data_IF_280645852547
#
_entry.id   IF_280645852547
#
_cell.length_a   1.000
_cell.length_b   1.000
_cell.length_c   1.000
_cell.angle_alpha   90.00
_cell.angle_beta   90.00
_cell.angle_gamma   90.00
#
_symmetry.space_group_name_H-M   'P 1'
#
loop_
_entity.id
_entity.type
_entity.pdbx_description
1 polymer ?
#
# COMPACT_ATOMS: atom_id res chain seq x y z
N UNK A 1 -15.39 -3.35 -0.71
CA UNK A 1 -14.47 -3.14 -1.79
C UNK A 1 -13.20 -4.08 -2.83
N UNK A 2 -12.70 -4.98 -2.66
CA UNK A 2 -11.90 -6.24 -2.72
C UNK A 2 -12.49 -7.70 -2.23
N UNK A 3 -12.37 -8.32 -3.34
CA UNK A 3 -12.80 -9.70 -3.58
C UNK A 3 -12.18 -10.61 -4.29
N UNK A 4 -10.99 -11.56 -3.24
CA UNK A 4 -10.41 -12.55 -3.89
C UNK A 4 -11.41 -13.68 -3.52
N UNK A 5 -11.06 -15.01 -4.74
CA UNK A 5 -11.73 -16.30 -4.86
C UNK A 5 -10.91 -17.08 -5.67
N UNK A 6 -10.13 -18.30 -4.38
CA UNK A 6 -9.89 -19.34 -4.88
C UNK A 6 -8.34 -18.70 -5.58
N UNK A 7 -7.40 -17.56 -5.53
CA UNK A 7 -6.63 -17.27 -5.63
C UNK A 7 -5.00 -17.78 -5.22
N UNK A 8 -4.12 -18.62 -6.73
CA UNK A 8 -3.55 -18.95 -6.30
C UNK A 8 -2.56 -18.18 -7.68
N UNK A 9 -1.10 -18.10 -7.24
CA UNK A 9 0.04 -17.52 -7.94
C UNK A 9 1.46 -18.63 -8.12
N UNK A 10 1.71 -19.31 -8.82
CA UNK A 10 2.71 -19.76 -9.27
C UNK A 10 3.91 -18.83 -10.03
N UNK A 11 5.10 -18.95 -9.75
CA UNK A 11 6.43 -18.84 -10.15
C UNK A 11 7.24 -19.72 -10.81
N UNK A 12 7.28 -19.86 -12.31
CA UNK A 12 8.33 -20.56 -12.81
C UNK A 12 9.28 -20.12 -13.02
N UNK A 13 10.43 -20.73 -12.80
CA UNK A 13 11.50 -20.53 -13.39
C UNK A 13 12.04 -21.55 -14.16
N UNK A 14 13.42 -21.54 -15.13
CA UNK A 14 13.44 -22.95 -15.87
C UNK A 14 13.58 -24.39 -15.26
N UNK A 15 13.94 -24.12 -13.83
CA UNK A 15 14.15 -25.83 -13.06
C UNK A 15 13.33 -25.34 -11.78
N UNK A 16 12.70 -24.90 -11.63
CA UNK A 16 11.93 -24.67 -9.82
C UNK A 16 10.58 -23.88 -10.06
N UNK A 17 9.38 -24.56 -9.97
CA UNK A 17 8.41 -24.22 -9.87
C UNK A 17 7.36 -23.92 -8.24
N UNK A 18 7.44 -22.49 -8.07
CA UNK A 18 7.03 -22.33 -6.21
C UNK A 18 5.88 -21.56 -6.32
N UNK A 19 5.27 -22.30 -5.59
CA UNK A 19 3.90 -21.95 -5.28
C UNK A 19 3.72 -20.70 -4.00
N UNK A 20 3.19 -19.31 -4.41
CA UNK A 20 3.82 -18.43 -3.68
C UNK A 20 2.26 -18.08 -2.87
N UNK A 21 0.74 -18.72 -3.40
CA UNK A 21 -0.48 -18.34 -3.22
C UNK A 21 -0.89 -19.52 -3.21
N UNK A 22 -1.65 -20.27 -2.27
CA UNK A 22 -2.66 -21.41 -2.41
C UNK A 22 -4.14 -21.08 -1.92
N UNK A 23 -5.06 -20.92 -2.80
CA UNK A 23 -6.24 -20.82 -2.75
C UNK A 23 -6.79 -19.95 -1.84
N UNK A 24 -6.48 -18.74 -1.97
CA UNK A 24 -6.94 -17.18 -1.15
C UNK A 24 -7.71 -17.18 -1.12
N UNK A 25 -8.92 -16.83 -0.41
CA UNK A 25 -10.11 -16.10 -0.52
C UNK A 25 -10.33 -15.38 0.55
N UNK A 26 -10.38 -13.97 0.28
CA UNK A 26 -10.36 -12.45 1.32
C UNK A 26 -11.13 -11.40 0.44
N UNK A 27 -12.11 -10.42 1.54
CA UNK A 27 -13.03 -10.20 1.10
C UNK A 27 -12.41 -8.60 2.24
N UNK A 28 -12.14 -7.27 1.66
CA UNK A 28 -11.77 -6.16 2.25
C UNK A 28 -12.79 -4.91 1.44
N UNK A 29 -13.76 -4.75 3.11
CA UNK A 29 -14.70 -3.63 2.86
C UNK A 29 -14.33 -2.07 2.41
N UNK A 30 -15.01 -1.32 1.65
CA UNK A 30 -14.59 0.14 2.03
C UNK A 30 -14.25 0.64 3.21
N UNK A 31 -13.20 1.47 3.72
CA UNK A 31 -12.91 2.21 4.72
C UNK A 31 -12.25 0.99 6.13
N UNK A 32 -11.95 -0.03 5.57
CA UNK A 32 -11.76 -1.34 6.27
C UNK A 32 -9.86 -1.19 6.30
N UNK A 33 -9.61 -1.30 7.54
CA UNK A 33 -8.10 -1.20 7.82
C UNK A 33 -8.11 -2.61 8.50
N UNK A 34 -6.66 -3.45 7.36
CA UNK A 34 -6.53 -4.71 7.54
C UNK A 34 -4.98 -4.81 7.48
N UNK A 35 -4.43 -5.60 8.81
CA UNK A 35 -3.24 -6.09 8.46
C UNK A 35 -3.08 -7.49 8.34
N UNK A 36 -1.94 -7.69 7.15
CA UNK A 36 -1.28 -8.94 6.83
C UNK A 36 -0.35 -9.22 7.73
N UNK A 37 -0.30 -10.38 7.89
CA UNK A 37 0.80 -10.76 9.45
C UNK A 37 1.58 -12.24 9.36
N UNK A 38 2.33 -12.75 9.45
CA UNK A 38 2.79 -14.13 9.05
C UNK A 38 4.65 -14.19 8.81
N UNK A 39 5.14 -15.73 8.77
CA UNK A 39 6.90 -15.53 8.48
C UNK A 39 7.51 -14.74 7.11
N UNK A 40 8.59 -14.77 7.43
CA UNK A 40 9.33 -14.33 6.39
C UNK A 40 9.07 -15.15 5.19
N UNK A 41 8.91 -14.64 3.48
CA UNK A 41 8.74 -15.95 2.71
C UNK A 41 7.18 -16.59 2.94
N UNK A 42 6.18 -16.01 3.63
CA UNK A 42 4.91 -16.65 3.37
C UNK A 42 3.71 -16.58 2.27
N UNK A 43 4.53 -15.39 1.25
CA UNK A 43 2.93 -15.06 0.57
C UNK A 43 2.81 -13.60 0.88
N UNK A 44 2.89 -13.02 1.54
CA UNK A 44 2.23 -11.65 2.31
C UNK A 44 2.72 -10.53 0.86
N UNK A 45 4.01 -10.08 0.44
CA UNK A 45 4.07 -9.54 -0.75
C UNK A 45 3.17 -9.42 -1.92
N UNK A 46 3.81 -10.88 -2.08
CA UNK A 46 3.21 -11.08 -3.10
C UNK A 46 1.49 -10.51 -3.06
N UNK A 47 0.85 -11.44 -2.03
CA UNK A 47 -0.80 -10.72 -1.99
C UNK A 47 -0.69 -9.77 -2.07
N UNK A 48 -0.10 -8.71 -1.30
CA UNK A 48 -0.16 -7.20 -1.17
C UNK A 48 0.46 -6.66 -3.02
N UNK A 49 0.59 -7.12 -3.67
CA UNK A 49 1.33 -7.69 -5.21
C UNK A 49 -0.19 -7.27 -6.05
N UNK A 50 -0.64 -8.23 -5.60
CA UNK A 50 -2.06 -9.34 -6.05
C UNK A 50 -3.26 -7.95 -5.94
N UNK A 51 -3.25 -7.62 -4.69
CA UNK A 51 -4.26 -6.54 -4.36
C UNK A 51 -3.66 -5.33 -4.98
N UNK A 52 -2.73 -4.90 -5.57
CA UNK A 52 -2.12 -3.73 -5.56
C UNK A 52 -1.84 -4.06 -7.34
N UNK A 53 -2.55 -4.83 -8.00
CA UNK A 53 -2.72 -4.72 -9.24
C UNK A 53 -0.95 -4.97 -10.05
N UNK A 54 -0.12 -5.03 -9.38
CA UNK A 54 0.80 -5.22 -9.82
C UNK A 54 1.61 -6.37 -10.22
N UNK A 55 1.39 -7.41 -9.62
CA UNK A 55 0.94 -8.63 -9.78
C UNK A 55 -0.17 -9.38 -10.84
N UNK A 56 -0.37 -10.34 -11.40
CA UNK A 56 -1.60 -10.92 -11.71
C UNK A 56 -1.72 -12.07 -10.80
N UNK A 57 -2.87 -12.63 -10.38
CA UNK A 57 -2.84 -14.39 -10.25
C UNK A 57 -2.82 -15.30 -11.11
N UNK A 58 -2.26 -16.54 -10.76
CA UNK A 58 -1.94 -17.70 -11.84
C UNK A 58 -3.43 -18.16 -12.03
N UNK A 59 -4.04 -18.53 -11.21
CA UNK A 59 -5.69 -18.22 -11.15
C UNK A 59 -6.58 -18.20 -10.38
N UNK A 60 -7.77 -17.74 -10.55
CA UNK A 60 -8.72 -17.89 -9.47
C UNK A 60 -9.26 -16.42 -10.05
N UNK A 61 -10.45 -15.60 -8.97
CA UNK A 61 -11.24 -14.62 -9.51
C UNK A 61 -11.00 -12.98 -8.71
N UNK A 62 -10.29 -11.93 -9.78
CA UNK A 62 -10.45 -10.80 -8.27
C UNK A 62 -11.41 -9.92 -8.96
N UNK A 63 -12.19 -9.20 -7.91
CA UNK A 63 -12.99 -8.38 -8.18
C UNK A 63 -12.61 -6.85 -7.85
N UNK A 64 -12.37 -5.87 -7.85
CA UNK A 64 -12.20 -4.67 -7.52
C UNK A 64 -13.62 -4.04 -7.88
N UNK A 65 -13.87 -3.15 -6.48
CA UNK A 65 -15.52 -2.49 -6.21
C UNK A 65 -16.41 -3.31 -7.32
N UNK A 66 -16.45 -4.26 -7.26
CA UNK A 66 -17.48 -5.25 -7.94
C UNK A 66 -17.35 -5.49 -9.44
N UNK A 67 -16.34 -4.87 -9.76
CA UNK A 67 -15.86 -5.50 -11.39
C UNK A 67 -14.69 -6.12 -11.56
N UNK A 68 -14.81 -7.09 -12.21
CA UNK A 68 -14.05 -8.68 -12.80
C UNK A 68 -12.85 -8.28 -13.28
N UNK A 69 -11.47 -8.24 -12.51
CA UNK A 69 -10.46 -7.45 -13.18
C UNK A 69 -9.34 -8.33 -13.60
N UNK A 70 -9.26 -9.57 -13.41
CA UNK A 70 -8.69 -11.34 -13.69
C UNK A 70 -8.18 -10.54 -15.26
N UNK A 71 -8.75 -10.71 -16.23
CA UNK A 71 -8.53 -10.64 -17.37
C UNK A 71 -8.42 -9.06 -18.25
N UNK A 72 -8.36 -8.48 -17.49
CA UNK A 72 -7.85 -6.81 -17.61
C UNK A 72 -6.76 -6.67 -18.19
N UNK A 73 -6.70 -5.54 -19.26
CA UNK A 73 -5.04 -5.75 -20.13
C UNK A 73 -4.24 -4.96 -19.02
N UNK A 74 -3.46 -4.62 -19.57
CA UNK A 74 -2.26 -3.70 -18.43
C UNK A 74 -2.60 -1.84 -18.06
N UNK A 75 -3.09 -1.77 -19.99
CA UNK A 75 -3.15 -0.50 -19.54
C UNK A 75 -4.59 0.06 -18.75
N UNK A 76 -5.37 -0.76 -18.83
CA UNK A 76 -6.89 -0.73 -17.66
C UNK A 76 -6.18 -1.03 -15.99
N UNK A 77 -5.54 -2.24 -16.00
CA UNK A 77 -5.19 -2.22 -14.71
C UNK A 77 -3.84 -0.49 -14.37
N UNK A 78 -3.80 -0.34 -15.22
CA UNK A 78 -2.38 0.79 -15.11
C UNK A 78 -3.29 1.88 -14.54
N UNK A 79 -4.58 2.27 -15.47
CA UNK A 79 -5.53 3.12 -15.30
C UNK A 79 -6.04 3.01 -13.47
N UNK A 80 -6.41 1.62 -12.84
CA UNK A 80 -7.09 1.51 -11.52
C UNK A 80 -6.44 1.98 -11.10
N UNK A 81 -4.86 1.50 -10.96
CA UNK A 81 -3.95 2.29 -10.02
C UNK A 81 -3.90 3.28 -9.98
N UNK A 82 -3.44 3.90 -10.99
CA UNK A 82 -3.16 5.88 -10.89
C UNK A 82 -4.49 6.50 -10.23
N UNK A 83 -5.53 5.89 -10.45
CA UNK A 83 -6.80 6.68 -10.45
C UNK A 83 -7.37 5.86 -8.99
N UNK A 84 -7.19 4.55 -7.59
CA UNK A 84 -7.21 3.95 -7.01
C UNK A 84 -6.35 3.75 -5.62
N UNK A 85 -5.33 3.67 -6.09
CA UNK A 85 -4.24 2.93 -5.12
C UNK A 85 -3.04 3.91 -4.48
N UNK A 86 -2.78 4.23 -3.62
CA UNK A 86 -1.67 4.64 -3.18
C UNK A 86 -0.59 3.73 -2.38
N UNK A 87 0.86 3.37 -3.10
CA UNK A 87 1.92 2.56 -2.05
C UNK A 87 2.76 3.14 -1.49
N UNK A 88 2.73 2.50 0.04
CA UNK A 88 3.76 2.68 0.74
C UNK A 88 4.78 1.80 1.14
N UNK A 89 6.17 1.49 0.85
CA UNK A 89 6.88 0.75 0.99
C UNK A 89 8.09 0.97 2.45
N UNK A 90 9.07 0.00 2.57
CA UNK A 90 9.13 0.17 3.73
C UNK A 90 10.49 0.71 2.84
N UNK A 91 11.26 0.65 2.28
CA UNK A 91 12.26 1.32 1.47
C UNK A 91 11.87 2.74 1.25
N UNK A 92 10.74 3.70 1.11
CA UNK A 92 10.41 4.68 0.56
C UNK A 92 10.46 4.95 -0.63
N UNK A 93 11.30 4.60 -1.48
CA UNK A 93 11.15 4.50 -3.28
C UNK A 93 11.33 5.83 -3.41
N UNK A 94 12.23 6.82 -2.90
CA UNK A 94 12.07 8.19 -3.26
C UNK A 94 12.81 8.17 -4.04
N UNK A 95 12.80 9.36 -5.31
CA UNK A 95 13.95 9.54 -6.26
C UNK A 95 14.99 10.53 -5.79
N UNK A 96 16.45 10.22 -5.79
CA UNK A 96 17.27 10.62 -5.17
C UNK A 96 17.45 11.90 -5.75
N UNK A 97 17.47 12.33 -7.17
CA UNK A 97 17.82 13.31 -7.82
C UNK A 97 16.48 14.89 -7.73
N UNK A 98 15.46 13.86 -7.06
CA UNK A 98 14.14 15.26 -7.05
C UNK A 98 14.33 15.45 -5.90
N UNK A 99 13.25 16.60 -5.57
CA UNK A 99 13.35 17.45 -3.98
C UNK A 99 11.93 16.56 -3.91
N UNK A 100 11.65 17.12 -2.44
CA UNK A 100 10.36 15.78 -1.43
C UNK A 100 9.07 16.47 -2.40
N UNK A 101 8.73 17.45 -2.30
CA UNK A 101 7.64 18.08 -3.38
C UNK A 101 7.66 17.47 -4.83
N UNK A 102 8.85 17.35 -5.40
CA UNK A 102 8.92 16.82 -6.85
C UNK A 102 8.30 15.32 -6.59
N UNK A 103 8.95 14.54 -5.96
CA UNK A 103 8.92 13.28 -5.58
C UNK A 103 7.00 12.78 -5.16
N UNK A 104 6.54 14.08 -4.37
CA UNK A 104 5.28 13.48 -3.75
C UNK A 104 4.25 14.14 -5.03
N UNK A 105 4.76 14.90 -6.11
CA UNK A 105 3.92 15.20 -7.67
C UNK A 105 4.29 14.16 -8.40
N UNK A 106 5.06 13.32 -8.39
CA UNK A 106 5.33 12.42 -8.97
C UNK A 106 3.91 10.66 -9.11
N UNK A 107 3.11 11.22 -7.79
CA UNK A 107 1.36 10.81 -7.61
C UNK A 107 0.14 11.00 -8.93
N UNK A 108 0.83 12.43 -8.77
CA UNK A 108 -0.04 13.45 -10.27
C UNK A 108 0.36 13.26 -11.39
N UNK A 109 1.55 12.71 -11.87
CA UNK A 109 1.92 13.36 -12.95
C UNK A 109 1.38 12.51 -14.22
N UNK A 110 0.99 11.37 -14.09
CA UNK A 110 -0.14 10.36 -15.05
C UNK A 110 -1.62 11.23 -15.20
N UNK A 111 -2.10 11.84 -14.34
CA UNK A 111 -3.40 12.60 -13.89
C UNK A 111 -3.32 13.63 -14.90
N UNK A 112 -4.16 14.26 -16.04
CA UNK A 112 -4.61 15.60 -16.61
C UNK A 112 -5.34 16.50 -15.18
N UNK A 113 -4.17 16.95 -14.69
CA UNK A 113 -4.62 18.06 -13.69
C UNK A 113 -3.96 19.10 -13.50
N UNK A 114 -4.08 20.60 -13.72
CA UNK A 114 -4.14 21.69 -14.16
C UNK A 114 -2.54 22.40 -12.84
N UNK A 115 -1.41 22.71 -13.53
CA UNK A 115 -0.21 23.14 -12.77
C UNK A 115 -0.66 23.14 -11.72
N UNK A 116 -1.08 24.64 -11.35
CA UNK A 116 -1.96 24.94 -10.12
C UNK A 116 -2.86 24.29 -9.22
N UNK A 117 -3.43 23.60 -9.55
CA UNK A 117 -4.33 22.04 -8.95
C UNK A 117 -3.12 21.51 -8.23
N UNK A 118 -2.42 21.20 -9.22
CA UNK A 118 -0.99 19.94 -8.51
C UNK A 118 -0.50 20.53 -7.61
N UNK A 119 -0.15 22.17 -7.84
CA UNK A 119 0.80 22.56 -6.11
C UNK A 119 0.01 22.41 -5.45
N UNK A 120 -1.23 23.26 -5.11
CA UNK A 120 -2.25 22.75 -4.44
C UNK A 120 -2.55 21.66 -3.15
N UNK A 121 -2.47 20.56 -4.43
CA UNK A 121 -2.26 19.31 -3.60
C UNK A 121 -1.10 18.24 -3.47
N UNK A 122 0.00 19.05 -4.16
CA UNK A 122 1.29 18.64 -3.42
C UNK A 122 1.69 19.30 -2.01
N UNK A 123 1.13 20.43 -1.82
CA UNK A 123 1.46 21.57 -0.74
C UNK A 123 0.46 20.60 0.94
N UNK A 124 -0.95 20.47 0.47
CA UNK A 124 -1.78 19.69 0.75
C UNK A 124 -1.50 18.11 1.77
N UNK A 125 -0.87 17.61 0.77
CA UNK A 125 -0.21 16.34 1.45
C UNK A 125 1.02 16.07 2.11
N UNK A 126 1.79 17.08 2.10
CA UNK A 126 2.89 17.65 2.77
C UNK A 126 2.27 17.84 4.20
N UNK A 127 1.64 19.41 3.94
CA UNK A 127 0.78 19.70 5.16
C UNK A 127 0.65 18.23 6.17
N UNK A 128 -0.27 17.21 5.35
CA UNK A 128 -1.14 16.15 6.11
C UNK A 128 0.09 15.15 6.73
N UNK A 129 1.23 15.25 6.32
CA UNK A 129 1.75 14.08 7.09
C UNK A 129 3.28 15.17 7.69
N UNK A 130 3.06 16.66 8.31
CA UNK A 130 4.04 17.00 8.36
C UNK A 130 5.36 17.23 7.91
N UNK A 131 5.79 17.16 6.48
CA UNK A 131 6.86 17.42 5.64
C UNK A 131 7.32 18.77 5.06
N UNK A 132 5.86 19.47 4.78
CA UNK A 132 5.54 20.71 3.82
C UNK A 132 7.23 21.60 4.09
N UNK A 133 7.60 21.53 5.87
CA UNK A 133 9.19 22.56 5.57
C UNK A 133 10.10 22.01 4.87
N UNK A 134 9.96 20.51 4.62
CA UNK A 134 10.86 20.18 3.88
C UNK A 134 11.07 20.32 2.30
N UNK A 135 9.84 20.66 1.56
CA UNK A 135 9.73 20.31 0.34
C UNK A 135 10.20 20.79 -0.65
N UNK A 136 11.72 21.38 -0.53
CA UNK A 136 12.93 22.01 -1.48
C UNK A 136 13.83 21.41 -1.33
N UNK A 137 13.82 20.16 0.09
CA UNK A 137 14.94 19.35 0.27
C UNK A 137 14.91 18.19 -1.05
N UNK A 138 16.09 17.54 -0.69
CA UNK A 138 16.15 16.13 -1.61
C UNK A 138 16.27 15.01 -0.54
N UNK A 139 16.00 13.98 -0.71
CA UNK A 139 15.89 12.49 0.07
C UNK A 139 17.07 12.57 1.30
N UNK A 140 18.43 12.66 0.77
CA UNK A 140 19.74 12.28 1.35
C UNK A 140 19.79 13.36 2.31
N UNK A 141 18.85 14.53 2.52
CA UNK A 141 18.42 15.45 3.17
C UNK A 141 17.45 15.79 4.37
N UNK A 142 16.66 14.21 4.53
CA UNK A 142 15.94 14.13 5.13
C UNK A 142 16.49 12.89 6.28
N UNK A 143 15.93 12.73 7.63
CA UNK A 143 16.29 11.55 8.22
C UNK A 143 14.50 10.80 7.82
N UNK A 144 15.42 8.97 7.89
CA UNK A 144 13.91 7.76 7.56
C UNK A 144 13.00 8.05 8.20
N UNK A 145 12.25 8.37 9.37
CA UNK A 145 10.52 9.01 9.36
C UNK A 145 10.42 10.37 8.63
N UNK A 146 10.95 11.15 7.85
CA UNK A 146 11.17 12.42 7.03
C UNK A 146 10.74 11.63 5.70
N UNK A 147 11.44 11.03 5.52
CA UNK A 147 11.33 10.27 3.88
C UNK A 147 9.85 9.28 4.08
N UNK A 148 9.90 8.34 4.66
CA UNK A 148 8.60 7.71 4.82
C UNK A 148 7.04 8.21 4.97
N UNK A 149 7.10 9.48 5.84
CA UNK A 149 6.16 10.90 5.50
C UNK A 149 6.05 11.19 4.23
N UNK A 150 7.27 11.52 3.46
CA UNK A 150 7.46 12.07 2.18
C UNK A 150 6.48 11.12 1.44
N UNK A 151 7.09 9.60 0.92
CA UNK A 151 6.22 8.51 0.66
C UNK A 151 4.87 8.25 0.78
N UNK A 152 4.31 8.84 1.94
CA UNK A 152 3.19 8.31 2.11
C UNK A 152 2.33 9.65 1.62
N UNK A 153 3.43 11.02 1.85
CA UNK A 153 2.25 12.20 1.16
C UNK A 153 2.27 11.53 -0.46
N UNK A 154 3.24 11.48 -1.04
CA UNK A 154 3.14 10.58 -2.14
C UNK A 154 2.07 9.96 -3.03
N UNK A 155 1.65 8.73 -1.88
CA UNK A 155 0.68 7.78 -1.93
C UNK A 155 -0.79 8.60 -1.80
N UNK A 156 -0.59 9.94 -1.13
CA UNK A 156 -1.86 10.09 -0.75
C UNK A 156 -2.54 11.43 -1.94
N UNK A 157 -1.27 11.96 -2.28
CA UNK A 157 -1.57 13.03 -2.96
C UNK A 157 -2.84 13.32 -3.72
N UNK A 158 -2.54 11.69 -4.43
CA UNK A 158 -4.34 11.54 -5.73
C UNK A 158 -5.16 11.53 -4.94
N UNK A 159 -5.11 11.12 -3.74
CA UNK A 159 -6.74 10.78 -2.86
C UNK A 159 -6.79 9.80 -3.32
N UNK A 160 -6.36 8.52 -3.23
CA UNK A 160 -6.72 6.52 -3.40
C UNK A 160 -7.61 6.31 -2.17
N UNK A 161 -8.71 5.35 -2.98
CA UNK A 161 -9.58 4.80 -2.08
C UNK A 161 -9.04 3.82 -1.14
N UNK A 162 -7.60 2.85 -1.84
CA UNK A 162 -7.01 2.24 -1.45
C UNK A 162 -5.32 2.32 -1.29
N UNK A 163 -4.69 2.56 0.09
CA UNK A 163 -3.80 2.51 0.51
C UNK A 163 -2.92 1.00 0.60
N UNK A 164 -1.51 0.42 0.39
CA UNK A 164 -1.18 -0.50 0.27
C UNK A 164 0.20 -0.16 1.23
N UNK A 165 0.60 -0.92 2.23
CA UNK A 165 1.63 -0.32 2.95
C UNK A 165 2.54 -1.81 3.22
N UNK A 166 3.55 -1.66 2.24
CA UNK A 166 4.21 -2.94 2.60
C UNK A 166 5.67 -2.40 4.03
N UNK A 167 5.25 -3.16 5.13
CA UNK A 167 6.42 -3.06 5.94
C UNK A 167 6.51 -1.43 6.37
N UNK A 168 5.26 -0.54 6.51
CA UNK A 168 5.68 0.85 6.55
C UNK A 168 6.34 1.62 7.68
N UNK A 169 6.80 0.73 8.35
CA UNK A 169 7.65 0.82 9.42
C UNK A 169 9.00 0.38 10.06
N UNK A 170 9.39 -0.67 9.07
CA UNK A 170 10.36 -2.04 8.83
C UNK A 170 11.46 -0.93 8.90
N UNK A 171 11.62 0.06 8.59
CA UNK A 171 12.97 0.67 8.50
C UNK A 171 13.23 2.55 9.51
N UNK A 172 12.39 2.16 10.57
CA UNK A 172 12.24 3.11 11.13
C UNK A 172 12.89 2.97 12.86
N UNK A 173 13.04 3.73 13.56
CA UNK A 173 13.50 3.72 15.07
C UNK A 173 11.26 3.90 15.76
N UNK A 174 11.50 3.13 16.68
CA UNK A 174 10.32 3.48 17.41
C UNK A 174 9.36 4.77 17.43
N UNK A 175 9.83 5.41 18.07
CA UNK A 175 9.54 7.30 17.81
C UNK A 175 8.86 7.52 16.38
N UNK A 176 9.20 7.49 15.17
CA UNK A 176 9.31 8.28 13.64
C UNK A 176 7.92 6.49 13.50
N UNK A 177 7.85 5.20 14.21
CA UNK A 177 7.21 3.87 13.69
C UNK A 177 5.81 4.52 13.99
N UNK A 178 5.76 5.28 14.95
CA UNK A 178 4.47 5.54 15.74
C UNK A 178 3.70 6.86 15.02
N UNK A 179 4.55 7.75 14.84
CA UNK A 179 4.63 8.90 13.92
C UNK A 179 3.90 7.99 12.89
N UNK A 180 4.37 7.35 12.12
CA UNK A 180 3.71 6.84 10.47
C UNK A 180 2.33 6.18 10.79
N UNK A 181 2.66 5.16 11.84
CA UNK A 181 1.48 4.78 12.18
C UNK A 181 0.34 5.72 12.76
N UNK A 182 0.03 6.70 13.47
CA UNK A 182 -1.07 7.59 13.45
C UNK A 182 -1.69 8.45 12.76
N UNK A 183 -0.18 8.55 11.61
CA UNK A 183 -0.61 9.83 10.37
C UNK A 183 -1.54 7.90 9.34
N UNK A 184 -1.51 6.85 9.27
CA UNK A 184 -1.54 5.74 8.76
C UNK A 184 -3.55 5.80 9.23
N UNK A 185 -3.40 5.80 10.71
CA UNK A 185 -4.81 5.95 11.45
C UNK A 185 -6.10 6.82 11.05
N UNK A 186 -5.33 8.31 10.86
CA UNK A 186 -5.87 9.93 10.47
C UNK A 186 -6.20 8.82 9.22
N UNK A 187 -5.84 8.67 8.18
CA UNK A 187 -6.18 8.59 7.15
C UNK A 187 -7.18 7.14 6.83
N UNK A 188 -7.44 6.73 7.87
CA UNK A 188 -8.55 5.43 7.85
C UNK A 188 -9.66 6.11 8.57
N UNK A 189 -9.54 7.00 9.44
CA UNK A 189 -10.60 7.78 9.92
C UNK A 189 -11.45 8.68 9.27
N UNK A 190 -10.35 8.86 8.29
CA UNK A 190 -11.11 9.90 7.23
C UNK A 190 -11.54 8.94 5.66
N UNK A 191 -11.95 8.20 6.06
CA UNK A 191 -12.34 6.61 5.19
C UNK A 191 -11.33 6.33 3.98
N UNK A 192 -10.32 6.11 4.37
CA UNK A 192 -9.46 5.31 3.51
C UNK A 192 -9.56 3.89 3.46
N UNK A 193 -9.25 2.79 2.60
CA UNK A 193 -9.12 1.76 3.18
C UNK A 193 -7.85 1.61 2.84
N UNK A 194 -7.14 0.79 4.23
CA UNK A 194 -5.80 0.73 4.08
C UNK A 194 -5.64 -0.75 4.61
N UNK A 195 -4.44 -1.68 3.19
CA UNK A 195 -4.03 -3.18 3.68
C UNK A 195 -2.41 -2.43 3.75
N UNK A 196 -2.52 -3.48 4.99
CA UNK A 196 -1.11 -3.27 5.69
C UNK A 196 -0.30 -4.46 5.91
N UNK A 197 1.16 -4.94 5.17
CA UNK A 197 1.30 -6.02 5.50
C UNK A 197 2.46 -5.94 6.68
N UNK A 198 2.85 -6.32 7.71
CA UNK A 198 3.71 -5.95 8.85
C UNK A 198 4.20 -7.60 9.94
N UNK A 199 5.38 -7.67 9.63
CA UNK A 199 5.62 -8.82 11.09
C UNK A 199 5.89 -8.02 12.60
N UNK A 200 5.33 -6.51 12.88
CA UNK A 200 4.96 -5.98 14.12
C UNK A 200 3.59 -6.18 14.63
N UNK A 201 3.71 -7.25 15.91
CA UNK A 201 2.35 -7.16 16.39
C UNK A 201 1.82 -6.48 16.76
N UNK A 202 2.51 -5.08 17.39
CA UNK A 202 1.57 -3.76 18.19
C UNK A 202 1.74 -2.59 17.42
N UNK A 203 2.04 -3.21 16.05
CA UNK A 203 1.75 -2.44 14.30
C UNK A 203 0.45 -2.69 14.30
N UNK A 204 0.30 -4.42 13.87
CA UNK A 204 -0.83 -4.72 13.63
C UNK A 204 -1.90 -4.53 14.44
N UNK A 205 -1.76 -4.21 15.74
CA UNK A 205 -2.99 -4.09 16.94
C UNK A 205 -3.47 -2.62 16.18
N UNK A 206 -3.35 -2.25 15.86
CA UNK A 206 -3.71 -1.06 15.16
C UNK A 206 -5.04 -1.03 14.11
N UNK A 207 -4.89 -2.29 13.48
CA UNK A 207 -5.85 -2.49 12.27
C UNK A 207 -6.93 -2.99 13.50
N UNK A 208 -8.41 -3.14 12.58
CA UNK A 208 -9.71 -3.47 12.73
C UNK A 208 -9.51 -4.86 12.65
N UNK A 209 -8.95 -5.47 11.86
CA UNK A 209 -8.86 -6.75 11.23
C UNK A 209 -7.13 -7.42 11.06
N UNK A 210 -7.09 -8.64 11.04
CA UNK A 210 -5.73 -9.05 11.06
C UNK A 210 -5.90 -10.34 10.59
N UNK A 211 -5.35 -10.75 9.38
CA UNK A 211 -4.88 -11.56 8.45
C UNK A 211 -3.52 -12.74 8.93
N UNK A 212 -3.81 -13.91 9.32
CA UNK A 212 -2.69 -14.40 9.60
C UNK A 212 -1.76 -15.26 8.39
N UNK A 213 -0.91 -15.04 7.62
CA UNK A 213 -0.46 -15.88 6.65
C UNK A 213 0.64 -16.97 6.91
N UNK A 214 0.31 -18.26 5.97
CA UNK A 214 1.43 -19.17 6.61
C UNK A 214 1.62 -20.32 5.18
N UNK A 215 2.42 -20.27 4.97
CA UNK A 215 2.63 -21.07 3.60
C UNK A 215 2.02 -20.93 2.48
N UNK A 216 1.94 -19.70 2.08
CA UNK A 216 0.47 -19.16 0.68
C UNK A 216 -0.69 -19.46 1.08
N UNK A 217 -1.16 -19.63 2.19
CA UNK A 217 -2.45 -19.81 3.05
C UNK A 217 -2.67 -18.56 3.71
N UNK A 218 -3.94 -18.36 4.06
CA UNK A 218 -4.49 -17.51 5.28
C UNK A 218 -5.01 -18.84 6.09
N UNK A 219 -4.37 -18.57 7.24
CA UNK A 219 -4.35 -19.53 8.40
C UNK A 219 -5.97 -18.91 9.15
N UNK A 220 -5.71 -17.83 9.81
CA UNK A 220 -6.84 -16.82 10.47
C UNK A 220 -7.20 -15.43 10.55
N UNK A 221 -8.26 -14.97 9.72
CA UNK A 221 -8.81 -13.57 9.80
C UNK A 221 -9.88 -13.24 11.02
N UNK A 222 -8.79 -12.78 11.70
CA UNK A 222 -10.11 -12.43 13.26
C UNK A 222 -10.56 -10.65 12.74
N UNK A 223 -11.48 -10.48 13.15
CA UNK A 223 -11.91 -9.17 13.67
C UNK A 223 -11.78 -8.82 14.91
N UNK A 224 -10.79 -7.81 15.30
CA UNK A 224 -11.53 -7.18 16.94
C UNK A 224 -12.53 -6.82 16.98
N UNK A 225 -13.37 -7.46 18.41
CA UNK A 225 -14.31 -6.65 18.88
C UNK A 225 -14.00 -4.90 19.35
N UNK A 226 -15.09 -4.50 18.77
CA UNK A 226 -14.99 -3.12 19.03
C UNK A 226 -15.22 -2.65 20.43
#
# INVERSE_FOLDING_TARGET
MITLADIHRLFRSDEVETTALRSIDLSIDEGEFVAIMGPSGCGKSTLLNIIGLIDRPSSGRYLFRGEEITDRDEAALARMRRDNLGFVFQSFNLIDELTIAENVELGLVYRRWAGKERKARVEAAMDRVGVAHRARHYPHQLSGGQQQRAAIARAIVGQPSLILADEPTGNLDTENGEQVMDILKSLNADGATIVMVTHSPSHADVAKRQINMLDGRIIVSARRAA
#
